data_IF_392648756161
#
_entry.id   IF_392648756161
#
_cell.length_a   1.000
_cell.length_b   1.000
_cell.length_c   1.000
_cell.angle_alpha   90.00
_cell.angle_beta   90.00
_cell.angle_gamma   90.00
#
_symmetry.space_group_name_H-M   'P 1'
#
loop_
_entity.id
_entity.type
_entity.pdbx_description
1 polymer ?
#
# COMPACT_ATOMS: atom_id res chain seq x y z
N UNK A 1 13.54 15.20 -24.77
CA UNK A 1 14.81 14.48 -24.55
C UNK A 1 14.47 14.79 -22.95
N UNK A 2 14.97 13.45 -22.95
CA UNK A 2 15.36 13.16 -20.81
C UNK A 2 15.71 12.11 -20.65
N UNK A 3 16.65 11.58 -21.83
CA UNK A 3 17.18 9.61 -20.78
C UNK A 3 18.30 10.00 -20.25
N UNK A 4 18.08 10.86 -19.14
CA UNK A 4 19.25 10.06 -17.99
C UNK A 4 19.12 9.13 -17.02
N UNK A 5 19.51 7.50 -17.44
CA UNK A 5 19.47 6.46 -16.63
C UNK A 5 20.90 7.13 -15.84
N UNK A 6 20.68 7.55 -15.02
CA UNK A 6 21.93 8.00 -13.88
C UNK A 6 21.88 6.98 -12.94
N UNK A 7 22.63 5.88 -13.20
CA UNK A 7 22.58 4.77 -12.54
C UNK A 7 23.37 5.26 -11.06
N UNK A 8 22.62 5.73 -9.95
CA UNK A 8 22.78 6.00 -8.67
C UNK A 8 23.33 4.86 -8.03
N UNK A 9 24.38 4.89 -7.15
CA UNK A 9 24.95 3.68 -6.61
C UNK A 9 23.89 3.96 -5.19
N UNK A 10 23.91 2.73 -4.58
CA UNK A 10 22.66 2.27 -3.23
C UNK A 10 23.34 1.95 -2.18
N UNK A 11 23.62 2.80 -0.84
CA UNK A 11 24.42 2.24 0.47
C UNK A 11 23.54 0.91 0.48
N UNK A 12 24.16 -0.48 1.29
CA UNK A 12 23.79 -1.64 1.91
C UNK A 12 22.58 -1.40 3.08
N UNK A 13 22.74 -0.09 3.54
CA UNK A 13 21.38 -0.25 4.60
C UNK A 13 20.15 0.88 3.25
N UNK A 14 20.53 1.75 2.71
CA UNK A 14 18.96 1.85 1.73
C UNK A 14 18.69 0.44 1.59
N UNK A 15 19.93 -0.52 0.85
CA UNK A 15 19.05 -1.87 0.17
C UNK A 15 18.67 -2.62 0.81
N UNK A 16 18.68 -2.55 2.03
CA UNK A 16 18.52 -3.52 3.37
C UNK A 16 17.20 -3.00 3.51
N UNK A 17 16.77 -1.44 3.59
CA UNK A 17 15.69 -1.02 3.57
C UNK A 17 14.43 -0.97 2.48
N UNK A 18 15.01 -1.00 1.75
CA UNK A 18 14.05 -1.38 0.68
C UNK A 18 13.90 -2.70 0.47
N UNK A 19 14.43 -3.61 1.02
CA UNK A 19 14.19 -4.82 0.89
C UNK A 19 13.53 -5.52 2.24
N UNK A 20 13.20 -4.66 3.21
CA UNK A 20 12.57 -5.11 4.12
C UNK A 20 11.31 -4.43 4.37
N UNK A 21 11.32 -3.05 3.29
CA UNK A 21 10.36 -1.92 3.44
C UNK A 21 8.67 -2.72 3.34
N UNK A 22 8.16 -2.82 3.87
CA UNK A 22 6.32 -3.31 3.14
C UNK A 22 5.96 -2.34 2.00
N UNK A 23 6.49 -2.67 1.09
CA UNK A 23 5.69 -1.59 0.11
C UNK A 23 3.70 -1.70 -0.10
N UNK A 24 2.81 -0.76 0.31
CA UNK A 24 1.85 -0.52 0.19
C UNK A 24 1.21 -0.81 -1.31
N UNK A 25 1.74 0.45 -1.96
CA UNK A 25 1.38 0.43 -3.33
C UNK A 25 1.90 -0.67 -4.19
N UNK A 26 1.85 -1.13 -5.44
CA UNK A 26 2.49 -1.73 -6.30
C UNK A 26 4.01 -0.96 -6.40
N UNK A 27 4.63 -1.62 -7.61
CA UNK A 27 6.13 -1.09 -7.89
C UNK A 27 5.65 0.66 -8.28
N UNK A 28 4.85 1.23 -8.26
CA UNK A 28 4.74 2.37 -8.21
C UNK A 28 5.26 3.19 -7.18
N UNK A 29 5.16 2.54 -5.71
CA UNK A 29 5.67 3.26 -4.79
C UNK A 29 6.86 3.39 -4.47
N UNK A 30 7.53 2.23 -4.88
CA UNK A 30 8.68 1.32 -5.18
C UNK A 30 9.63 2.88 -5.78
N UNK A 31 9.10 3.11 -6.80
CA UNK A 31 9.35 3.72 -8.50
C UNK A 31 9.25 5.36 -7.95
N UNK A 32 8.45 6.01 -6.97
CA UNK A 32 8.25 7.53 -6.34
C UNK A 32 9.05 7.46 -5.60
N UNK A 33 9.60 6.50 -4.32
CA UNK A 33 10.85 6.12 -3.69
C UNK A 33 12.13 6.33 -4.27
N UNK A 34 12.42 5.58 -5.00
CA UNK A 34 13.75 5.45 -5.21
C UNK A 34 13.82 7.46 -6.70
N UNK A 35 12.93 7.04 -7.18
CA UNK A 35 12.69 8.44 -7.60
C UNK A 35 13.04 9.96 -7.14
N UNK A 36 12.22 9.79 -6.25
CA UNK A 36 12.91 10.97 -4.99
C UNK A 36 13.99 11.19 -4.62
N UNK A 37 14.84 9.62 -3.90
CA UNK A 37 15.61 9.59 -3.73
C UNK A 37 17.00 9.98 -4.67
N UNK A 38 16.24 9.56 -6.22
CA UNK A 38 17.61 10.15 -6.93
C UNK A 38 17.74 11.44 -7.65
N UNK A 39 16.30 12.43 -7.22
CA UNK A 39 16.73 13.67 -7.20
C UNK A 39 17.41 14.47 -6.29
N UNK A 40 17.91 13.79 -5.26
CA UNK A 40 18.32 14.53 -3.69
C UNK A 40 19.90 13.60 -3.60
N UNK A 41 19.94 12.52 -3.97
CA UNK A 41 20.97 11.88 -4.13
C UNK A 41 22.22 12.50 -5.13
N UNK A 42 23.30 12.77 -4.92
CA UNK A 42 24.41 13.23 -6.23
C UNK A 42 24.67 11.77 -6.65
N UNK A 43 25.67 11.34 -6.26
CA UNK A 43 26.24 9.79 -7.11
C UNK A 43 25.55 8.36 -6.41
N UNK A 44 25.06 8.84 -4.84
CA UNK A 44 24.59 7.40 -4.12
C UNK A 44 23.49 7.78 -2.81
N UNK A 45 22.61 7.67 -3.34
CA UNK A 45 21.55 7.26 -2.97
C UNK A 45 22.00 6.69 -1.15
N UNK A 46 21.01 7.39 -0.46
CA UNK A 46 21.21 6.85 1.03
C UNK A 46 19.92 6.77 2.01
N UNK A 47 19.63 6.29 3.17
CA UNK A 47 19.06 6.19 4.14
C UNK A 47 18.28 8.34 4.21
N UNK A 48 19.45 9.02 4.44
CA UNK A 48 19.07 10.03 5.07
C UNK A 48 18.12 11.17 3.33
N UNK A 49 18.08 10.59 2.10
CA UNK A 49 17.85 10.61 0.90
C UNK A 49 15.82 9.86 0.93
N UNK A 50 16.07 9.30 1.79
CA UNK A 50 14.06 8.87 1.66
C UNK A 50 13.22 9.73 2.53
N UNK A 51 12.08 10.25 2.34
CA UNK A 51 11.30 10.95 2.70
C UNK A 51 11.16 10.81 4.18
N UNK A 52 11.29 11.58 5.19
CA UNK A 52 10.90 11.46 6.24
C UNK A 52 10.13 10.61 7.35
N UNK A 53 8.97 10.86 6.82
CA UNK A 53 7.88 9.95 6.88
C UNK A 53 7.96 8.12 6.55
N UNK A 54 9.07 7.59 6.30
CA UNK A 54 9.42 6.54 6.12
C UNK A 54 11.15 6.38 6.70
N UNK A 55 11.53 7.22 6.39
CA UNK A 55 13.25 6.69 7.60
C UNK A 55 13.20 6.47 8.90
N UNK A 56 13.74 5.23 8.81
CA UNK A 56 13.83 4.48 10.21
C UNK A 56 14.50 5.79 10.80
N UNK A 57 13.60 5.90 12.26
CA UNK A 57 13.74 6.40 13.11
C UNK A 57 15.18 6.24 13.93
N UNK A 58 16.10 6.83 14.22
CA UNK A 58 17.75 6.73 14.58
C UNK A 58 16.83 6.74 16.22
N UNK A 59 17.27 5.54 16.45
CA UNK A 59 16.71 5.44 18.05
C UNK A 59 17.30 6.22 19.25
N UNK A 60 17.38 7.44 19.01
CA UNK A 60 17.57 8.38 20.16
C UNK A 60 17.03 9.91 20.41
N UNK A 61 15.90 9.87 19.96
CA UNK A 61 15.19 11.10 20.07
C UNK A 61 13.73 10.86 20.80
N UNK A 62 13.82 9.63 21.82
CA UNK A 62 12.60 9.12 22.20
C UNK A 62 12.86 9.16 24.08
N UNK A 63 13.01 10.50 24.25
CA UNK A 63 12.57 11.17 25.52
C UNK A 63 11.15 12.65 25.75
N UNK A 64 11.13 12.72 24.40
CA UNK A 64 10.15 14.10 25.21
C UNK A 64 8.87 14.01 23.91
N UNK A 65 7.67 12.89 23.41
CA UNK A 65 6.88 13.13 22.79
C UNK A 65 5.36 12.87 24.13
N UNK A 66 4.63 13.71 24.09
CA UNK A 66 3.20 14.01 24.77
C UNK A 66 2.12 11.95 24.56
N UNK A 67 2.00 11.80 25.10
CA UNK A 67 0.99 10.14 25.20
C UNK A 67 0.03 10.59 23.38
N UNK A 68 0.36 10.40 22.26
CA UNK A 68 -0.14 11.00 20.98
C UNK A 68 -0.80 9.10 20.69
N UNK A 69 -2.05 9.83 21.30
CA UNK A 69 -3.31 8.59 20.41
C UNK A 69 -3.24 9.46 19.05
N UNK A 70 -2.80 9.80 18.74
CA UNK A 70 -2.60 10.70 17.38
C UNK A 70 -2.38 10.00 16.57
N UNK A 71 -2.98 8.76 15.50
CA UNK A 71 -2.85 7.97 14.36
C UNK A 71 -2.11 8.96 13.70
N UNK A 72 -1.05 8.31 13.33
CA UNK A 72 0.26 8.98 12.32
C UNK A 72 -0.70 8.96 11.05
N UNK A 73 -0.65 10.43 10.01
CA UNK A 73 -0.36 10.56 9.00
C UNK A 73 -0.46 9.04 8.10
N UNK A 74 0.14 8.31 8.27
CA UNK A 74 0.04 6.77 7.75
C UNK A 74 -0.80 5.85 7.96
N UNK A 75 -1.44 5.99 9.17
CA UNK A 75 -1.97 4.94 9.91
C UNK A 75 -3.52 5.61 9.63
N UNK A 76 -3.73 7.04 9.48
CA UNK A 76 -4.80 7.65 9.01
C UNK A 76 -5.40 7.41 7.31
N UNK A 77 -4.40 7.40 6.56
CA UNK A 77 -4.11 7.03 5.36
C UNK A 77 -4.63 5.75 4.74
N UNK A 78 -4.24 4.32 5.43
CA UNK A 78 -3.88 3.06 5.32
C UNK A 78 -5.37 2.76 5.90
N UNK A 79 -6.35 3.14 6.92
CA UNK A 79 -7.58 3.15 7.15
C UNK A 79 -8.54 3.36 6.23
N UNK A 80 -8.60 4.85 6.00
CA UNK A 80 -9.04 5.35 4.67
C UNK A 80 -9.22 4.77 3.19
N UNK A 81 -7.56 4.36 2.99
CA UNK A 81 -7.71 3.20 1.98
C UNK A 81 -8.07 2.07 1.86
N UNK A 82 -8.11 1.51 3.15
CA UNK A 82 -8.82 0.12 3.55
C UNK A 82 -10.43 0.23 3.69
N UNK A 83 -11.15 1.33 4.05
CA UNK A 83 -12.39 1.12 3.81
C UNK A 83 -12.98 1.42 2.50
N UNK A 84 -11.90 2.36 1.74
CA UNK A 84 -12.30 3.10 0.42
C UNK A 84 -12.61 0.82 -0.47
N UNK A 85 -11.66 0.95 -0.37
CA UNK A 85 -11.34 -0.69 -1.24
C UNK A 85 -12.35 -1.43 -0.13
N UNK A 86 -12.47 -1.52 0.56
CA UNK A 86 -13.85 -2.71 1.38
C UNK A 86 -15.28 -2.19 0.84
N UNK A 87 -15.26 -0.47 0.68
CA UNK A 87 -17.06 -0.64 0.01
C UNK A 87 -17.17 -0.73 -1.36
N UNK A 88 -15.71 -0.62 -2.30
CA UNK A 88 -15.90 -1.01 -3.37
C UNK A 88 -16.40 -2.28 -3.37
N UNK A 89 -15.26 -3.27 -3.00
CA UNK A 89 -15.79 -4.78 -3.25
C UNK A 89 -17.04 -5.55 -2.48
N UNK A 90 -17.25 -4.19 -1.32
CA UNK A 90 -18.75 -4.86 -0.84
C UNK A 90 -20.08 -4.12 -1.99
N UNK A 91 -19.82 -3.78 -2.55
CA UNK A 91 -21.07 -2.60 -3.62
C UNK A 91 -21.17 -3.80 -4.88
N UNK A 92 -19.73 -4.08 -5.30
CA UNK A 92 -19.70 -4.92 -6.86
C UNK A 92 -20.09 -6.19 -6.29
N UNK A 93 -19.25 -6.88 -4.92
CA UNK A 93 -20.41 -8.28 -4.83
C UNK A 93 -21.56 -8.26 -4.45
N UNK A 94 -22.39 -7.21 -4.35
CA UNK A 94 -23.84 -6.80 -4.51
C UNK A 94 -24.54 -7.27 -5.66
N UNK A 95 -23.68 -6.32 -6.56
CA UNK A 95 -24.43 -6.55 -7.89
C UNK A 95 -24.24 -7.65 -8.48
N UNK A 96 -23.08 -8.65 -7.86
CA UNK A 96 -22.66 -9.91 -8.80
C UNK A 96 -23.39 -11.35 -8.17
N UNK A 97 -24.35 -10.74 -7.03
CA UNK A 97 -24.75 -11.71 -5.92
C UNK A 97 -23.87 -12.20 -5.07
N UNK A 98 -22.67 -12.23 -4.59
CA UNK A 98 -20.93 -12.97 -4.25
C UNK A 98 -20.39 -14.13 -5.20
N UNK A 99 -20.74 -13.55 -6.38
CA UNK A 99 -20.16 -14.28 -7.59
C UNK A 99 -18.94 -13.72 -7.61
N UNK A 100 -17.38 -14.45 -7.52
CA UNK A 100 -16.38 -13.59 -6.97
C UNK A 100 -15.96 -14.12 -9.00
N UNK A 101 -16.32 -15.17 -9.08
CA UNK A 101 -16.02 -15.67 -10.80
C UNK A 101 -16.07 -14.57 -11.56
N UNK A 102 -17.40 -14.09 -11.55
CA UNK A 102 -18.13 -12.71 -12.23
C UNK A 102 -17.72 -11.28 -12.02
N UNK A 103 -17.21 -11.50 -10.50
CA UNK A 103 -16.58 -10.18 -10.27
C UNK A 103 -15.07 -9.89 -10.84
N UNK A 104 -14.38 -11.37 -10.62
CA UNK A 104 -12.71 -11.65 -11.03
C UNK A 104 -12.71 -10.85 -12.59
N UNK A 105 -13.88 -11.32 -13.50
CA UNK A 105 -13.84 -11.35 -14.80
C UNK A 105 -14.29 -9.53 -15.42
N UNK A 106 -14.80 -9.24 -14.54
CA UNK A 106 -15.68 -7.47 -14.66
C UNK A 106 -13.94 -6.67 -14.24
N UNK A 107 -13.71 -6.96 -13.33
CA UNK A 107 -12.32 -6.73 -12.74
C UNK A 107 -10.99 -6.49 -13.45
N UNK A 108 -11.33 -7.69 -14.08
CA UNK A 108 -10.03 -8.23 -15.15
C UNK A 108 -8.90 -8.67 -14.05
N UNK A 109 -8.92 -9.23 -12.96
CA UNK A 109 -8.51 -9.68 -11.82
C UNK A 109 -8.64 -10.95 -11.60
N UNK A 110 -7.01 -12.16 -11.35
CA UNK A 110 -7.41 -12.98 -10.74
C UNK A 110 -8.22 -13.45 -9.91
N UNK A 111 -8.87 -14.82 -10.12
CA UNK A 111 -10.27 -14.80 -9.18
C UNK A 111 -9.93 -15.66 -7.91
N UNK A 112 -8.46 -16.22 -7.94
CA UNK A 112 -7.61 -16.46 -6.42
C UNK A 112 -6.97 -15.14 -5.76
N UNK A 113 -6.43 -13.65 -6.44
CA UNK A 113 -6.52 -12.97 -5.87
C UNK A 113 -7.34 -12.56 -5.22
N UNK A 114 -8.66 -12.10 -6.22
CA UNK A 114 -9.44 -11.60 -5.61
C UNK A 114 -10.38 -12.02 -3.78
N UNK A 115 -10.06 -13.28 -4.49
CA UNK A 115 -10.96 -13.95 -3.43
C UNK A 115 -10.22 -13.76 -1.88
N UNK A 116 -8.73 -14.08 -2.17
CA UNK A 116 -7.65 -13.62 -0.88
C UNK A 116 -7.89 -11.80 -0.28
N UNK A 117 -8.10 -11.12 -1.33
CA UNK A 117 -8.44 -9.83 -0.99
C UNK A 117 -9.80 -9.50 -0.34
N UNK A 118 -11.03 -10.40 -0.74
CA UNK A 118 -12.19 -10.00 0.24
C UNK A 118 -12.06 -10.72 1.53
N UNK A 119 -11.44 -12.06 2.07
CA UNK A 119 -11.05 -12.35 2.96
C UNK A 119 -10.24 -11.55 3.84
N UNK A 120 -9.01 -10.92 3.35
CA UNK A 120 -7.99 -10.57 4.45
C UNK A 120 -9.04 -8.84 4.63
N UNK A 121 -9.93 -8.37 3.88
CA UNK A 121 -11.29 -7.48 4.08
C UNK A 121 -11.99 -7.86 5.39
N UNK A 122 -11.99 -8.69 5.84
CA UNK A 122 -13.33 -9.29 6.82
C UNK A 122 -14.48 -9.89 5.82
N UNK A 123 -14.41 -10.06 4.94
CA UNK A 123 -15.60 -10.47 3.97
C UNK A 123 -15.85 -11.79 3.57
N UNK A 124 -16.96 -12.09 3.54
CA UNK A 124 -16.93 -13.55 2.94
C UNK A 124 -18.28 -13.50 1.49
N UNK A 125 -17.57 -13.32 0.17
CA UNK A 125 -18.75 -13.65 -0.57
C UNK A 125 -19.93 -14.56 -0.71
N UNK A 126 -20.05 -15.29 0.18
CA UNK A 126 -21.12 -16.01 0.04
C UNK A 126 -22.25 -14.91 1.20
N UNK A 127 -21.77 -14.27 1.95
CA UNK A 127 -22.74 -13.17 2.68
C UNK A 127 -23.58 -12.27 1.92
N UNK A 128 -23.29 -12.13 0.66
CA UNK A 128 -23.75 -11.19 -0.18
C UNK A 128 -24.45 -11.94 -1.36
N UNK A 129 -24.31 -13.64 -1.42
CA UNK A 129 -25.77 -14.45 -1.80
C UNK A 129 -27.32 -14.51 -1.47
N UNK A 130 -27.10 -14.27 -0.03
CA UNK A 130 -28.22 -14.08 1.30
C UNK A 130 -29.16 -12.85 0.55
N UNK A 131 -28.25 -11.72 0.90
CA UNK A 131 -28.86 -10.52 1.09
C UNK A 131 -29.61 -9.77 -0.54
N UNK A 132 -29.43 -10.44 -1.58
CA UNK A 132 -30.34 -10.71 -2.85
C UNK A 132 -31.82 -10.51 -2.89
N UNK A 133 -32.32 -11.46 -2.02
CA UNK A 133 -33.46 -12.10 -1.54
C UNK A 133 -34.50 -11.05 -0.85
N UNK A 134 -34.24 -10.24 -0.12
CA UNK A 134 -34.44 -9.34 1.27
C UNK A 134 -34.72 -7.78 0.92
N UNK A 135 -34.49 -7.75 -0.57
CA UNK A 135 -35.31 -6.21 -1.15
C UNK A 135 -36.27 -6.33 -1.98
#
# INVERSE_FOLDING_TARGET
MLKAHHQIAKTKQLRNFLMSYSFRGNIRELHNIIYRASCLADDVADIKHLPETIRPSSALEEINAPPSNVLSLDEVRKAASDAAEKHFLEEHLREVKGNVTALAKRLNMNRSYLQTLVKKRGMRAREFKEKAHAG
#
